data_IF_553285099922
#
_entry.id   IF_553285099922
#
_cell.length_a   1.000
_cell.length_b   1.000
_cell.length_c   1.000
_cell.angle_alpha   90.00
_cell.angle_beta   90.00
_cell.angle_gamma   90.00
#
_symmetry.space_group_name_H-M   'P 1'
#
loop_
_entity.id
_entity.type
_entity.pdbx_description
1 polymer ?
#
# COMPACT_ATOMS: atom_id res chain seq x y z
N UNK A 1 25.36 59.14 -2.61
CA UNK A 1 23.88 59.00 -2.41
C UNK A 1 23.28 57.83 -2.84
N UNK A 2 23.79 56.55 -2.42
CA UNK A 2 23.23 55.63 -2.64
C UNK A 2 23.81 54.19 -1.66
N UNK A 3 23.68 53.90 -0.64
CA UNK A 3 24.02 53.41 1.17
C UNK A 3 22.48 53.05 1.76
N UNK A 4 21.45 53.31 1.51
CA UNK A 4 20.29 53.15 2.49
C UNK A 4 18.90 52.53 2.33
N UNK A 5 19.26 52.25 1.10
CA UNK A 5 18.00 51.21 0.45
C UNK A 5 17.80 50.03 0.72
N UNK A 6 19.00 49.26 0.71
CA UNK A 6 19.36 47.64 0.90
C UNK A 6 19.08 47.48 2.49
N UNK A 7 18.87 48.17 3.19
CA UNK A 7 18.77 47.62 5.14
C UNK A 7 17.53 47.79 4.97
N UNK A 8 16.72 48.64 4.91
CA UNK A 8 14.86 48.70 5.10
C UNK A 8 13.81 47.70 4.76
N UNK A 9 14.69 47.03 3.38
CA UNK A 9 14.35 46.02 2.30
C UNK A 9 14.04 44.41 3.17
N UNK A 10 15.28 44.11 3.93
CA UNK A 10 15.75 43.09 4.74
C UNK A 10 14.95 43.04 6.20
N UNK A 11 14.41 44.06 6.84
CA UNK A 11 14.03 44.32 7.90
C UNK A 11 12.31 44.74 7.53
N UNK A 12 11.81 44.59 6.63
CA UNK A 12 10.49 44.61 6.36
C UNK A 12 10.22 43.21 6.05
N UNK A 13 11.22 42.53 5.67
CA UNK A 13 10.12 41.26 5.67
C UNK A 13 10.40 40.31 6.60
N UNK A 14 11.25 40.41 7.74
CA UNK A 14 11.67 40.00 9.00
C UNK A 14 10.67 39.81 9.72
N UNK A 15 10.07 41.49 9.54
CA UNK A 15 9.16 41.85 10.19
C UNK A 15 7.53 41.22 10.13
N UNK A 16 7.41 41.23 8.76
CA UNK A 16 6.65 40.32 8.15
C UNK A 16 6.17 39.02 8.26
N UNK A 17 7.73 38.40 7.88
CA UNK A 17 7.82 36.91 8.74
C UNK A 17 7.24 36.95 10.14
N UNK A 18 8.00 37.42 10.95
CA UNK A 18 7.39 37.65 12.37
C UNK A 18 5.64 37.89 12.53
N UNK A 19 5.53 38.73 12.08
CA UNK A 19 4.11 39.15 12.18
C UNK A 19 2.92 37.76 11.86
N UNK A 20 3.36 37.17 10.48
CA UNK A 20 2.77 36.12 9.94
C UNK A 20 2.84 34.97 10.78
N UNK A 21 4.25 34.76 11.71
CA UNK A 21 4.30 33.18 12.55
C UNK A 21 3.45 33.96 13.67
N UNK A 22 3.49 35.00 14.10
CA UNK A 22 2.71 35.25 15.53
C UNK A 22 1.30 35.30 15.42
N UNK A 23 0.85 35.77 13.44
CA UNK A 23 -0.66 35.76 13.43
C UNK A 23 -0.83 33.92 13.53
N UNK A 24 -0.08 33.10 12.77
CA UNK A 24 -0.27 31.43 13.19
C UNK A 24 -0.08 31.09 14.00
N UNK A 25 0.67 31.89 15.46
CA UNK A 25 0.43 31.61 16.73
C UNK A 25 -0.21 31.93 17.53
N UNK A 26 -0.98 32.93 17.26
CA UNK A 26 -2.15 33.01 17.95
C UNK A 26 -3.78 32.45 17.25
N UNK A 27 -3.73 32.35 16.25
CA UNK A 27 -4.65 31.28 15.91
C UNK A 27 -4.73 29.61 15.85
N UNK A 28 -3.58 28.93 16.10
CA UNK A 28 -3.19 27.87 16.75
C UNK A 28 -3.50 27.90 17.83
N UNK A 29 -3.83 29.13 18.76
CA UNK A 29 -3.59 28.64 20.33
C UNK A 29 -5.04 29.14 20.65
N UNK A 30 -5.92 30.20 20.09
CA UNK A 30 -7.24 30.17 19.60
C UNK A 30 -7.71 28.70 19.22
N UNK A 31 -7.46 28.09 18.04
CA UNK A 31 -8.02 26.68 17.79
C UNK A 31 -7.74 25.82 19.13
N UNK A 32 -6.59 25.70 19.93
CA UNK A 32 -6.38 24.60 21.03
C UNK A 32 -7.31 24.94 22.00
N UNK A 33 -7.64 26.62 22.53
CA UNK A 33 -8.21 27.06 23.55
C UNK A 33 -9.47 26.61 23.08
N UNK A 34 -10.22 26.68 21.96
CA UNK A 34 -11.72 26.05 21.60
C UNK A 34 -11.84 24.43 21.64
N UNK A 35 -10.46 23.94 21.45
CA UNK A 35 -10.47 22.84 21.17
C UNK A 35 -10.61 21.92 22.49
N UNK A 36 -9.74 23.08 23.87
CA UNK A 36 -9.79 22.22 25.54
C UNK A 36 -11.27 22.64 25.65
N UNK A 37 -11.91 23.47 25.62
CA UNK A 37 -13.04 24.08 26.05
C UNK A 37 -14.27 23.16 25.71
N UNK A 38 -13.86 22.59 24.44
CA UNK A 38 -14.71 21.53 23.66
C UNK A 38 -14.39 20.03 24.09
N UNK A 39 -13.60 19.92 25.18
CA UNK A 39 -13.24 18.68 25.43
C UNK A 39 -12.38 17.68 24.89
N UNK A 40 -12.16 18.15 23.41
CA UNK A 40 -11.51 17.75 22.52
C UNK A 40 -10.22 17.43 22.57
N UNK A 41 -9.80 18.22 23.43
CA UNK A 41 -7.94 18.00 23.20
C UNK A 41 -7.23 16.36 23.32
N UNK A 42 -8.04 15.81 23.88
CA UNK A 42 -7.45 14.33 24.67
C UNK A 42 -7.64 13.99 23.20
N UNK A 43 -8.86 13.40 22.67
CA UNK A 43 -9.22 12.76 21.57
C UNK A 43 -8.83 12.76 20.12
N UNK A 44 -8.51 14.43 19.98
CA UNK A 44 -7.67 14.85 19.30
C UNK A 44 -6.52 14.41 19.04
N UNK A 45 -5.48 14.72 20.10
CA UNK A 45 -4.22 14.30 20.62
C UNK A 45 -3.87 12.95 20.47
N UNK A 46 -5.28 11.70 20.94
CA UNK A 46 -4.73 10.36 20.98
C UNK A 46 -4.61 10.27 18.86
N UNK A 47 -5.51 10.60 18.38
CA UNK A 47 -6.05 10.89 16.86
C UNK A 47 -4.46 10.98 15.91
N UNK A 48 -3.88 11.82 16.54
CA UNK A 48 -2.34 12.81 16.05
C UNK A 48 -1.38 11.89 16.19
N UNK A 49 -1.56 11.44 17.60
CA UNK A 49 -0.64 10.09 17.72
C UNK A 49 -0.07 8.77 17.17
N UNK A 50 -1.87 8.96 16.68
CA UNK A 50 -1.49 7.35 16.18
C UNK A 50 -1.54 7.31 14.51
N UNK A 51 -1.40 8.75 14.16
CA UNK A 51 -0.91 8.67 12.40
C UNK A 51 0.31 8.42 12.33
N UNK A 52 1.40 8.92 13.02
CA UNK A 52 3.01 8.53 12.54
C UNK A 52 2.98 6.84 12.58
N UNK A 53 2.30 5.77 13.80
CA UNK A 53 2.06 4.49 13.95
C UNK A 53 1.91 3.90 12.50
N UNK A 54 0.26 4.34 11.85
CA UNK A 54 -0.07 3.67 10.58
C UNK A 54 0.95 3.98 9.82
N UNK A 55 1.53 5.07 9.29
CA UNK A 55 2.37 5.63 8.44
C UNK A 55 3.88 4.49 8.17
N UNK A 56 4.41 4.28 9.57
CA UNK A 56 5.33 3.15 9.13
C UNK A 56 4.41 1.75 9.24
N UNK A 57 3.58 1.19 9.63
CA UNK A 57 2.81 0.11 9.54
C UNK A 57 2.84 0.08 8.00
N UNK A 58 1.99 1.26 7.07
CA UNK A 58 1.77 1.07 5.77
C UNK A 58 2.90 1.01 4.88
N UNK A 59 4.09 1.62 5.43
CA UNK A 59 5.82 1.19 5.11
C UNK A 59 6.53 -0.01 4.91
N UNK A 60 6.10 -0.68 6.32
CA UNK A 60 6.08 -1.59 6.56
C UNK A 60 5.63 -3.10 5.89
N UNK A 61 4.36 -2.98 5.69
CA UNK A 61 3.28 -3.39 4.27
C UNK A 61 4.20 -3.22 3.10
N UNK A 62 3.98 -2.01 2.43
CA UNK A 62 4.97 -1.50 1.09
C UNK A 62 6.20 -2.25 1.06
N UNK A 63 7.36 -2.35 1.96
CA UNK A 63 9.06 -2.84 2.12
C UNK A 63 8.60 -4.47 1.50
N UNK A 64 8.23 -4.99 2.36
CA UNK A 64 7.41 -6.38 2.76
C UNK A 64 6.85 -7.17 1.79
N UNK A 65 6.24 -6.61 0.92
CA UNK A 65 5.49 -6.68 -0.52
C UNK A 65 6.18 -6.44 -1.95
N UNK A 66 7.83 -5.34 -1.20
CA UNK A 66 8.40 -5.11 -2.47
C UNK A 66 8.92 -6.57 -2.51
N UNK A 67 9.16 -6.96 -1.51
CA UNK A 67 10.91 -8.11 -0.77
C UNK A 67 10.02 -9.01 -1.64
N UNK A 68 8.68 -9.70 -1.46
CA UNK A 68 8.40 -10.81 -1.69
C UNK A 68 7.73 -11.09 -3.03
N UNK A 69 7.88 -9.96 -4.14
CA UNK A 69 7.44 -9.15 -5.20
C UNK A 69 9.01 -9.70 -5.80
N UNK A 70 9.64 -9.12 -5.20
CA UNK A 70 11.39 -8.91 -5.52
C UNK A 70 11.78 -10.61 -5.52
N UNK A 71 12.13 -11.57 -4.68
CA UNK A 71 12.05 -12.61 -4.29
C UNK A 71 11.50 -13.80 -5.18
N UNK A 72 10.03 -13.45 -5.23
CA UNK A 72 9.00 -14.16 -6.49
C UNK A 72 10.22 -14.19 -7.70
N UNK A 73 10.22 -12.66 -8.50
CA UNK A 73 10.84 -12.13 -9.86
C UNK A 73 12.01 -12.88 -9.83
N UNK A 74 12.95 -12.80 -9.02
CA UNK A 74 14.03 -13.80 -8.87
C UNK A 74 14.44 -15.25 -9.15
N UNK A 75 13.63 -16.00 -8.48
CA UNK A 75 13.37 -17.10 -8.71
C UNK A 75 12.60 -17.81 -10.44
N UNK A 76 11.61 -16.83 -10.20
CA UNK A 76 11.03 -17.01 -11.89
C UNK A 76 12.59 -16.98 -12.52
N UNK A 77 13.05 -15.78 -13.12
CA UNK A 77 14.34 -15.59 -13.83
C UNK A 77 15.34 -16.46 -13.64
N UNK A 78 15.40 -16.92 -12.72
CA UNK A 78 16.47 -18.57 -12.46
C UNK A 78 15.51 -19.82 -13.50
N UNK A 79 14.18 -20.07 -12.87
CA UNK A 79 13.61 -21.36 -13.24
C UNK A 79 13.56 -21.65 -14.49
N UNK A 80 12.78 -20.22 -15.41
CA UNK A 80 12.35 -20.07 -16.57
C UNK A 80 13.14 -20.45 -17.37
N UNK A 81 14.96 -20.15 -17.68
CA UNK A 81 15.82 -20.50 -18.63
C UNK A 81 16.17 -22.36 -18.44
N UNK A 82 16.34 -22.86 -16.88
CA UNK A 82 15.93 -23.97 -16.77
C UNK A 82 14.82 -25.15 -17.69
N UNK A 83 14.20 -24.57 -17.76
CA UNK A 83 12.67 -24.96 -18.30
C UNK A 83 12.74 -25.23 -19.94
N UNK A 84 13.16 -24.20 -20.32
CA UNK A 84 13.22 -23.67 -22.19
C UNK A 84 14.36 -24.48 -22.34
N UNK A 85 15.37 -24.85 -21.76
CA UNK A 85 16.87 -25.55 -22.16
C UNK A 85 16.60 -26.97 -22.05
N UNK A 86 15.90 -27.51 -20.57
CA UNK A 86 15.02 -28.69 -20.60
C UNK A 86 14.35 -29.22 -21.68
N UNK A 87 13.16 -28.42 -21.73
CA UNK A 87 12.74 -28.47 -23.11
C UNK A 87 12.61 -28.91 -24.42
N UNK A 88 14.18 -27.72 -24.51
CA UNK A 88 14.59 -27.90 -26.14
C UNK A 88 15.77 -29.32 -26.07
N UNK A 89 16.47 -29.40 -25.32
CA UNK A 89 17.56 -30.52 -25.21
C UNK A 89 16.57 -31.82 -25.16
N UNK A 90 15.28 -31.75 -24.65
CA UNK A 90 14.32 -33.39 -24.95
C UNK A 90 13.75 -33.17 -26.03
N UNK A 91 13.14 -32.38 -26.87
CA UNK A 91 12.97 -32.54 -28.18
C UNK A 91 14.25 -32.89 -29.21
N UNK A 92 15.52 -32.06 -29.37
CA UNK A 92 16.28 -32.53 -29.43
C UNK A 92 16.64 -33.96 -29.62
N UNK A 93 16.91 -34.90 -28.24
CA UNK A 93 16.96 -36.29 -28.15
C UNK A 93 15.91 -36.63 -28.44
N UNK A 94 14.68 -36.67 -28.60
CA UNK A 94 13.36 -36.94 -28.88
C UNK A 94 13.61 -37.37 -30.74
N UNK A 95 14.19 -36.25 -31.05
CA UNK A 95 13.90 -36.64 -32.91
C UNK A 95 15.49 -37.42 -33.02
N UNK A 96 16.19 -36.93 -32.33
CA UNK A 96 17.54 -38.40 -32.87
C UNK A 96 16.90 -39.80 -32.58
N UNK A 97 16.19 -40.18 -31.16
CA UNK A 97 15.38 -41.14 -31.06
C UNK A 97 14.52 -41.34 -32.42
N UNK A 98 13.92 -41.11 -32.65
CA UNK A 98 13.47 -40.68 -33.88
C UNK A 98 13.68 -41.19 -35.57
N UNK A 99 15.19 -40.73 -35.58
CA UNK A 99 15.97 -41.05 -36.65
C UNK A 99 16.55 -41.98 -36.45
N UNK A 100 16.92 -42.84 -35.30
CA UNK A 100 17.71 -43.81 -35.23
C UNK A 100 17.04 -45.12 -35.58
N UNK A 101 17.31 -45.82 -36.75
CA UNK A 101 16.61 -47.15 -37.50
C UNK A 101 17.63 -47.86 -36.88
N UNK A 102 16.85 -48.96 -36.41
CA UNK A 102 17.36 -50.63 -36.70
C UNK A 102 17.25 -51.18 -34.78
N UNK A 103 17.91 -51.90 -34.64
CA UNK A 103 17.97 -52.56 -33.15
C UNK A 103 19.02 -51.98 -32.58
N UNK A 104 19.91 -51.58 -33.02
CA UNK A 104 20.82 -50.66 -32.38
C UNK A 104 21.50 -49.47 -31.85
N UNK A 105 21.29 -49.19 -30.96
CA UNK A 105 21.25 -47.52 -29.95
C UNK A 105 22.95 -47.06 -30.54
N UNK A 106 22.96 -45.92 -31.31
CA UNK A 106 24.90 -45.23 -31.53
C UNK A 106 24.76 -45.00 -30.07
N UNK A 107 26.42 -45.17 -29.55
CA UNK A 107 26.99 -44.90 -28.41
C UNK A 107 26.84 -43.22 -28.18
N UNK A 108 26.79 -42.44 -28.93
CA UNK A 108 26.69 -40.92 -28.78
C UNK A 108 24.91 -40.54 -28.57
N UNK A 109 24.23 -41.48 -28.63
CA UNK A 109 22.79 -41.34 -28.69
C UNK A 109 22.99 -41.74 -27.16
N UNK A 110 22.80 -42.68 -26.51
CA UNK A 110 23.63 -43.34 -25.21
C UNK A 110 23.97 -42.05 -24.28
N UNK A 111 25.01 -42.08 -24.42
CA UNK A 111 25.98 -40.59 -23.97
C UNK A 111 25.16 -39.31 -23.95
N UNK A 112 24.66 -38.74 -24.70
CA UNK A 112 23.67 -37.67 -24.96
C UNK A 112 22.37 -38.08 -24.01
N UNK A 113 21.78 -39.01 -24.02
CA UNK A 113 20.51 -39.49 -23.19
C UNK A 113 20.81 -39.09 -21.55
N UNK A 114 22.05 -39.89 -21.15
CA UNK A 114 22.99 -40.28 -20.06
C UNK A 114 23.04 -38.57 -19.51
N UNK A 115 23.18 -37.59 -20.09
CA UNK A 115 23.70 -35.95 -19.86
C UNK A 115 22.54 -35.75 -19.82
N UNK A 116 21.58 -35.83 -20.56
CA UNK A 116 20.37 -35.08 -20.36
C UNK A 116 19.97 -35.82 -19.24
N UNK A 117 19.86 -36.98 -18.62
CA UNK A 117 18.82 -37.58 -17.82
C UNK A 117 19.79 -36.96 -16.48
N UNK A 118 21.21 -36.47 -16.45
CA UNK A 118 21.89 -35.96 -14.79
C UNK A 118 21.64 -34.43 -15.19
N UNK A 119 21.40 -33.17 -16.12
CA UNK A 119 20.72 -32.27 -16.66
C UNK A 119 19.22 -32.43 -15.69
N UNK A 120 18.28 -32.87 -16.29
CA UNK A 120 16.99 -32.75 -15.77
C UNK A 120 17.21 -33.21 -14.15
N UNK A 121 17.58 -34.00 -13.25
CA UNK A 121 17.52 -33.98 -12.28
C UNK A 121 18.30 -32.76 -11.69
N UNK A 122 19.59 -32.26 -11.87
CA UNK A 122 19.83 -31.09 -11.54
C UNK A 122 19.52 -29.44 -11.60
N UNK A 123 18.38 -29.84 -13.01
CA UNK A 123 17.68 -28.49 -13.04
C UNK A 123 16.65 -28.57 -12.61
N UNK A 124 15.57 -30.10 -11.90
CA UNK A 124 14.99 -30.17 -10.96
C UNK A 124 14.76 -29.74 -9.69
N UNK A 125 15.86 -30.27 -9.22
CA UNK A 125 16.52 -29.80 -7.77
C UNK A 125 16.47 -28.45 -7.61
N UNK A 126 17.46 -27.11 -8.57
CA UNK A 126 17.63 -26.13 -8.97
C UNK A 126 16.11 -25.42 -8.90
N UNK A 127 14.82 -25.88 -9.33
CA UNK A 127 13.83 -24.79 -9.68
C UNK A 127 12.74 -25.72 -8.62
N UNK A 128 13.56 -26.79 -7.83
CA UNK A 128 12.17 -26.76 -6.25
C UNK A 128 13.12 -26.06 -5.29
N UNK A 129 14.37 -25.94 -5.22
CA UNK A 129 15.06 -25.10 -4.10
C UNK A 129 14.06 -23.34 -4.39
N UNK A 130 14.04 -22.72 -6.05
CA UNK A 130 13.26 -21.66 -6.32
C UNK A 130 12.35 -21.68 -5.57
N UNK A 131 11.23 -22.46 -5.97
CA UNK A 131 9.89 -22.58 -5.72
C UNK A 131 9.95 -22.33 -4.22
N UNK A 132 10.88 -22.94 -3.68
CA UNK A 132 10.58 -23.36 -1.93
C UNK A 132 10.69 -21.68 -1.57
N UNK A 133 12.20 -21.05 -2.48
CA UNK A 133 12.29 -19.63 -1.74
C UNK A 133 11.16 -18.51 -2.28
N UNK A 134 10.72 -19.00 -3.09
CA UNK A 134 9.24 -18.28 -3.77
C UNK A 134 8.23 -18.55 -2.91
N UNK A 135 7.95 -19.87 -2.08
CA UNK A 135 6.39 -19.90 -0.91
C UNK A 135 7.35 -18.96 0.43
N UNK A 136 8.75 -19.54 0.88
CA UNK A 136 9.01 -18.99 2.30
C UNK A 136 8.81 -17.36 1.59
N UNK A 137 9.00 -16.82 0.66
CA UNK A 137 8.81 -15.61 0.66
C UNK A 137 7.18 -15.34 0.62
N UNK A 138 6.48 -15.69 0.38
CA UNK A 138 5.28 -15.79 0.87
C UNK A 138 4.65 -15.73 1.97
N UNK A 139 4.67 -15.87 3.05
CA UNK A 139 4.30 -16.29 4.40
C UNK A 139 4.54 -14.46 5.30
N UNK A 140 4.85 -13.64 4.31
CA UNK A 140 4.60 -12.44 4.36
C UNK A 140 3.27 -12.01 4.43
N UNK A 141 2.52 -12.87 4.41
CA UNK A 141 0.91 -12.66 3.73
C UNK A 141 0.23 -12.57 5.04
N UNK A 142 0.47 -13.70 6.08
CA UNK A 142 0.07 -13.52 7.68
C UNK A 142 0.85 -12.08 8.56
N UNK A 143 1.96 -12.26 7.76
CA UNK A 143 2.37 -10.90 8.83
C UNK A 143 1.58 -9.24 8.37
N UNK A 144 1.46 -9.34 6.84
CA UNK A 144 0.68 -7.98 6.50
C UNK A 144 -0.81 -8.27 7.10
N UNK A 145 -1.37 -9.19 6.82
CA UNK A 145 -2.89 -9.30 7.00
C UNK A 145 -2.96 -8.84 8.79
N UNK A 146 -2.12 -9.74 9.49
CA UNK A 146 -2.05 -8.94 10.94
C UNK A 146 -1.70 -6.92 11.16
N UNK A 147 -0.96 -6.50 10.49
CA UNK A 147 -0.72 -5.36 10.22
C UNK A 147 -1.82 -4.39 9.50
N UNK A 148 -2.07 -4.76 8.34
CA UNK A 148 -3.45 -4.21 8.37
C UNK A 148 -4.80 -4.56 8.97
N UNK A 149 -5.47 -5.44 9.69
CA UNK A 149 -6.11 -5.69 10.76
C UNK A 149 -5.81 -4.86 11.87
N UNK A 150 -5.01 -4.55 12.43
CA UNK A 150 -4.24 -3.48 13.68
C UNK A 150 -4.59 -2.35 12.57
N UNK A 151 -4.09 -1.97 11.65
CA UNK A 151 -4.52 -0.61 10.93
C UNK A 151 -6.10 -0.12 10.96
N UNK A 152 -6.99 -1.37 10.17
CA UNK A 152 -8.59 -1.37 10.35
C UNK A 152 -8.91 -0.43 11.57
N UNK A 153 -8.83 -1.55 12.79
CA UNK A 153 -8.97 -0.85 14.44
C UNK A 153 -8.43 0.28 14.71
N UNK A 154 -7.31 1.01 14.10
CA UNK A 154 -7.20 1.99 14.51
C UNK A 154 -8.26 3.18 13.62
N UNK A 155 -7.93 3.03 12.43
CA UNK A 155 -8.86 3.65 11.63
C UNK A 155 -10.36 3.88 12.38
N UNK A 156 -11.01 2.60 12.77
CA UNK A 156 -12.62 2.43 13.13
C UNK A 156 -12.45 2.95 14.27
N UNK A 157 -11.51 3.03 15.31
CA UNK A 157 -11.24 3.97 16.63
C UNK A 157 -11.47 5.63 16.28
N UNK A 158 -10.37 6.14 15.27
CA UNK A 158 -10.22 7.24 15.18
C UNK A 158 -11.51 7.76 14.55
N UNK A 159 -12.84 7.19 13.50
CA UNK A 159 -13.87 7.46 12.58
C UNK A 159 -14.17 7.36 13.95
N UNK A 160 -14.92 6.70 15.05
CA UNK A 160 -15.87 6.85 16.12
C UNK A 160 -15.89 7.73 16.78
N UNK A 161 -14.20 8.38 17.27
CA UNK A 161 -13.85 9.16 17.91
C UNK A 161 -14.46 10.72 16.90
N UNK A 162 -14.53 10.80 15.64
CA UNK A 162 -14.57 12.32 14.75
C UNK A 162 -15.95 11.66 14.61
N UNK A 163 -16.81 11.15 14.92
CA UNK A 163 -18.30 10.51 15.09
C UNK A 163 -19.09 11.32 16.47
N UNK A 164 -18.23 10.69 17.01
CA UNK A 164 -18.88 11.37 18.42
C UNK A 164 -18.26 12.95 18.47
N UNK A 165 -17.71 13.05 18.35
CA UNK A 165 -16.85 14.89 18.55
C UNK A 165 -17.77 15.74 17.43
N UNK A 166 -18.60 14.93 16.40
CA UNK A 166 -19.43 15.86 15.15
C UNK A 166 -21.01 15.61 15.84
N UNK A 167 -21.01 14.54 15.88
CA UNK A 167 -22.06 14.68 16.79
C UNK A 167 -22.59 15.31 17.95
N UNK A 168 -21.51 15.70 19.19
CA UNK A 168 -22.13 16.22 20.21
C UNK A 168 -21.97 17.64 19.56
N UNK A 169 -21.22 18.41 18.71
CA UNK A 169 -21.04 19.88 18.17
C UNK A 169 -22.17 19.81 17.41
N UNK A 170 -22.98 19.08 16.27
CA UNK A 170 -23.84 19.11 15.70
C UNK A 170 -25.17 19.70 16.27
N UNK A 171 -25.99 20.90 15.58
CA UNK A 171 -26.68 21.30 16.02
C UNK A 171 -28.48 20.20 16.06
N UNK A 172 -29.01 20.24 16.84
CA UNK A 172 -30.05 18.80 17.15
C UNK A 172 -30.84 19.02 15.85
N UNK A 173 -31.37 20.34 15.51
CA UNK A 173 -32.27 20.09 14.05
C UNK A 173 -30.91 19.34 12.48
N UNK A 174 -30.08 19.33 12.81
CA UNK A 174 -29.21 18.74 11.94
C UNK A 174 -28.60 17.30 12.52
N UNK A 175 -28.93 16.66 13.65
CA UNK A 175 -29.14 15.31 14.07
C UNK A 175 -30.24 14.11 13.34
N UNK A 176 -31.39 15.04 13.42
CA UNK A 176 -31.98 14.36 12.48
C UNK A 176 -32.01 13.97 10.89
N UNK A 177 -30.93 14.94 10.94
CA UNK A 177 -30.62 14.19 8.65
C UNK A 177 -29.71 13.04 9.31
N UNK A 178 -28.61 13.26 9.66
CA UNK A 178 -27.27 12.41 9.67
C UNK A 178 -27.95 10.88 9.97
N UNK A 179 -28.49 10.57 10.77
CA UNK A 179 -29.45 9.38 11.24
C UNK A 179 -29.81 8.70 10.48
N UNK A 180 -30.96 9.52 9.12
CA UNK A 180 -30.96 8.87 7.50
C UNK A 180 -30.54 8.52 6.94
N UNK A 181 -29.07 8.96 7.18
CA UNK A 181 -28.39 9.03 5.76
C UNK A 181 -27.10 8.33 6.16
N UNK A 182 -27.20 7.03 6.21
CA UNK A 182 -26.02 6.67 6.76
C UNK A 182 -24.77 6.79 6.13
N UNK A 183 -23.19 6.90 6.99
CA UNK A 183 -22.43 7.39 5.97
C UNK A 183 -21.55 5.70 5.81
N UNK A 184 -21.97 5.05 4.58
CA UNK A 184 -21.46 4.30 4.17
C UNK A 184 -20.60 4.59 2.73
N UNK A 185 -19.65 5.48 3.30
CA UNK A 185 -18.56 5.61 2.20
C UNK A 185 -17.45 5.02 2.44
N UNK A 186 -17.48 3.56 1.94
CA UNK A 186 -16.39 2.93 1.66
C UNK A 186 -15.92 2.25 0.64
N UNK A 187 -15.22 2.07 -0.03
CA UNK A 187 -14.56 1.00 -1.48
C UNK A 187 -16.09 0.04 -0.90
N UNK A 188 -16.47 0.33 -2.70
CA UNK A 188 -17.96 -0.32 -2.99
C UNK A 188 -17.43 -1.79 -3.28
N UNK A 189 -17.38 -2.84 -2.25
CA UNK A 189 -16.89 -4.06 -2.61
C UNK A 189 -18.38 -5.33 -2.44
N UNK A 190 -19.99 -4.15 -2.86
CA UNK A 190 -20.49 -5.50 -2.99
C UNK A 190 -21.64 -4.75 -4.15
N UNK A 191 -21.38 -5.87 -5.59
CA UNK A 191 -22.07 -5.71 -6.64
C UNK A 191 -23.52 -5.78 -6.59
N UNK A 192 -24.13 -6.21 -5.78
CA UNK A 192 -25.62 -7.02 -5.67
C UNK A 192 -26.97 -5.87 -4.59
N UNK A 193 -26.06 -4.78 -4.60
CA UNK A 193 -27.07 -4.14 -3.81
C UNK A 193 -27.72 -2.66 -4.21
N UNK A 194 -28.96 -2.31 -4.23
CA UNK A 194 -29.64 -1.66 -4.83
C UNK A 194 -28.75 -0.19 -4.73
N UNK A 195 -27.64 0.11 -4.65
CA UNK A 195 -27.67 1.79 -4.88
C UNK A 195 -26.24 1.75 -5.55
N UNK A 196 -26.00 1.52 -7.24
CA UNK A 196 -25.00 2.00 -7.45
C UNK A 196 -25.34 3.13 -8.27
N UNK A 197 -24.59 4.78 -8.05
CA UNK A 197 -24.61 5.80 -8.34
C UNK A 197 -25.09 6.77 -6.97
N UNK A 198 -24.44 6.84 -5.97
CA UNK A 198 -23.84 7.80 -4.83
C UNK A 198 -22.77 8.91 -5.55
N UNK A 199 -22.85 9.21 -6.95
CA UNK A 199 -21.26 9.72 -7.60
C UNK A 199 -21.17 11.29 -6.96
N UNK A 200 -20.34 11.80 -6.19
CA UNK A 200 -19.40 12.98 -6.56
C UNK A 200 -20.34 13.90 -6.11
N UNK A 201 -21.50 14.19 -6.85
CA UNK A 201 -22.47 15.50 -6.82
C UNK A 201 -22.75 15.97 -5.07
N UNK A 202 -23.09 14.81 -4.55
CA UNK A 202 -23.48 14.93 -3.30
C UNK A 202 -22.82 15.12 -2.37
N UNK A 203 -21.07 15.37 -2.49
CA UNK A 203 -19.79 15.70 -2.00
C UNK A 203 -19.50 17.32 -2.42
N UNK A 204 -19.79 17.53 -3.54
CA UNK A 204 -19.93 19.04 -3.72
C UNK A 204 -21.17 19.88 -3.65
N UNK A 205 -22.44 19.23 -3.32
CA UNK A 205 -24.02 19.87 -2.49
C UNK A 205 -23.16 20.31 -1.14
N UNK A 206 -22.67 19.30 -0.66
CA UNK A 206 -22.18 19.08 0.89
C UNK A 206 -21.11 20.21 1.38
N UNK A 207 -20.48 21.03 0.19
CA UNK A 207 -19.14 21.62 0.13
C UNK A 207 -19.75 22.89 -0.08
N UNK A 208 -20.48 23.12 -1.04
CA UNK A 208 -21.50 24.11 -1.22
C UNK A 208 -22.21 25.27 0.23
N UNK A 209 -23.31 23.99 0.67
CA UNK A 209 -23.81 24.52 1.77
C UNK A 209 -22.84 24.63 3.49
N UNK A 210 -21.34 24.58 2.74
CA UNK A 210 -21.10 24.85 4.39
C UNK A 210 -19.89 26.17 3.63
N UNK A 211 -20.03 26.71 2.80
CA UNK A 211 -19.49 28.01 2.23
C UNK A 211 -17.86 27.84 1.42
N UNK A 212 -17.82 26.34 1.00
CA UNK A 212 -16.32 26.32 0.08
C UNK A 212 -16.61 26.14 -1.32
#
# INVERSE_FOLDING_TARGET
MTEQVGMEGIRNGNDDLKQVITRIGTLMRTLRESMRELGLEKSVQQAVASIPDGKDRLRYIAQMTAQAAEKTLNGIDVIKPLQVDMNKNAQELQQQWQETAGDTVPAQLRESTEAFLGQVIQDSETTKAELLEIMMAQDFQDLTGQVIKKMMEVVEEAEKQLLALLMENTPPEMRAKTQNEGLLNGPQINKEGVNVMASQSQVDDLLDELGF
#
